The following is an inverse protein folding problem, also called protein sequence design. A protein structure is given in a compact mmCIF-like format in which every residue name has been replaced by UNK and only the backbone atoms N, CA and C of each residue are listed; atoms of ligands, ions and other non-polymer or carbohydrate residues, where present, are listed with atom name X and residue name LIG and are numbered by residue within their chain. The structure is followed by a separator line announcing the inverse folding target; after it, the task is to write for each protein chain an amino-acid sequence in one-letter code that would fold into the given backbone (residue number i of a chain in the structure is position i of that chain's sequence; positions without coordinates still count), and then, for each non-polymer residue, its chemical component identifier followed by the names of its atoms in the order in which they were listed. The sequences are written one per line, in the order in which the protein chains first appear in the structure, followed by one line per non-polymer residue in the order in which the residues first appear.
data_IF_705809915387
#
_entry.id   IF_705809915387
#
_cell.length_a   1.000
_cell.length_b   1.000
_cell.length_c   1.000
_cell.angle_alpha   90.00
_cell.angle_beta   90.00
_cell.angle_gamma   90.00
#
_symmetry.space_group_name_H-M   'P 1'
#
loop_
_entity.id
_entity.type
_entity.pdbx_description
1 polymer ?
#
# COMPACT_ATOMS: atom_id res chain seq x y z
N UNK A 1 -6.89 20.66 8.35
CA UNK A 1 -6.03 19.42 8.99
C UNK A 1 -5.13 19.14 9.50
N UNK A 2 -4.91 19.30 10.56
CA UNK A 2 -3.73 19.04 11.74
C UNK A 2 -2.78 18.06 11.75
N UNK A 3 -3.71 17.01 11.48
CA UNK A 3 -2.80 15.32 11.65
C UNK A 3 -2.48 14.92 10.22
N UNK A 4 -2.57 15.48 9.17
CA UNK A 4 -2.30 14.92 8.04
C UNK A 4 -1.05 15.74 7.67
N UNK A 5 0.22 14.91 7.15
CA UNK A 5 1.36 15.58 6.68
C UNK A 5 1.99 16.56 5.80
N UNK A 6 2.02 17.55 5.32
CA UNK A 6 2.34 17.87 3.92
C UNK A 6 3.19 16.80 2.58
N UNK A 7 2.82 16.65 1.79
CA UNK A 7 3.45 15.56 0.62
C UNK A 7 4.92 15.62 0.65
N UNK A 8 5.31 16.81 0.76
CA UNK A 8 6.72 17.32 0.83
C UNK A 8 7.99 16.85 2.53
N UNK A 9 6.89 16.70 3.33
CA UNK A 9 7.34 15.95 4.33
C UNK A 9 6.89 14.37 4.54
N UNK A 10 6.45 13.90 3.67
CA UNK A 10 5.40 11.85 3.94
C UNK A 10 7.04 11.24 3.15
N UNK A 11 7.03 10.24 3.71
CA UNK A 11 8.03 9.61 3.69
C UNK A 11 7.25 8.64 2.08
N UNK A 12 7.73 8.38 0.81
CA UNK A 12 7.86 7.94 -0.24
C UNK A 12 7.93 6.28 -0.32
N UNK A 13 7.20 5.36 -0.82
CA UNK A 13 7.54 3.86 -0.81
C UNK A 13 9.27 3.46 -1.40
N UNK A 14 9.92 4.47 -2.32
CA UNK A 14 11.38 4.38 -3.16
C UNK A 14 12.47 4.86 -2.04
N UNK A 15 12.05 5.70 -0.82
CA UNK A 15 12.67 5.78 0.61
C UNK A 15 13.28 4.51 0.58
N UNK A 16 12.26 3.31 0.74
CA UNK A 16 12.56 2.10 1.47
C UNK A 16 12.80 0.87 0.52
N UNK A 17 13.06 1.28 -0.44
CA UNK A 17 13.72 0.22 -2.04
C UNK A 17 14.56 0.29 -2.52
N UNK A 18 14.67 -0.45 -2.89
CA UNK A 18 16.28 -0.38 -3.92
C UNK A 18 15.94 0.46 -4.72
N UNK A 19 16.64 1.64 -5.24
CA UNK A 19 16.45 2.48 -6.35
C UNK A 19 16.44 1.87 -7.78
N UNK A 20 15.88 1.76 -8.71
CA UNK A 20 15.75 1.62 -9.94
C UNK A 20 16.91 1.94 -11.30
N UNK A 21 16.69 3.15 -10.75
CA UNK A 21 17.95 3.91 -11.55
C UNK A 21 19.26 3.93 -11.03
N UNK A 22 19.57 3.22 -9.98
CA UNK A 22 21.38 3.11 -10.05
C UNK A 22 21.57 2.29 -10.39
N UNK A 23 23.04 2.56 -10.81
CA UNK A 23 24.25 0.93 -11.03
C UNK A 23 23.90 0.19 -10.36
N UNK A 24 24.10 0.19 -9.09
CA UNK A 24 23.88 -1.01 -8.35
C UNK A 24 22.74 -1.55 -7.55
N UNK A 25 21.73 -1.35 -8.48
CA UNK A 25 20.39 -1.73 -7.99
C UNK A 25 20.45 -3.26 -7.91
N UNK A 26 20.94 -4.00 -8.86
CA UNK A 26 20.68 -5.31 -8.58
C UNK A 26 21.83 -6.11 -7.65
N UNK A 27 22.37 -5.44 -7.37
CA UNK A 27 23.57 -5.69 -6.14
C UNK A 27 22.45 -5.19 -5.07
N UNK A 28 21.93 -4.66 -4.53
CA UNK A 28 20.80 -3.88 -3.42
C UNK A 28 19.51 -5.04 -3.50
N UNK A 29 19.22 -5.58 -5.05
CA UNK A 29 17.98 -6.52 -4.55
C UNK A 29 19.11 -7.42 -4.40
N UNK A 30 19.67 -8.29 -4.15
CA UNK A 30 20.35 -9.51 -4.58
C UNK A 30 20.70 -9.79 -2.38
N UNK A 31 21.00 -8.15 -2.31
CA UNK A 31 20.98 -7.85 -0.74
C UNK A 31 19.82 -8.22 0.21
N UNK A 32 18.75 -7.52 -0.45
CA UNK A 32 17.43 -7.67 0.84
C UNK A 32 17.47 -9.18 0.48
N UNK A 33 17.45 -9.91 -0.98
CA UNK A 33 16.66 -11.19 -1.28
C UNK A 33 17.50 -12.26 -0.08
N UNK A 34 18.78 -11.67 -0.05
CA UNK A 34 19.71 -12.61 1.47
C UNK A 34 19.13 -12.48 2.80
N UNK A 35 18.70 -11.29 3.02
CA UNK A 35 18.34 -11.19 4.54
C UNK A 35 16.84 -11.56 4.23
N UNK A 36 15.69 -11.48 3.42
CA UNK A 36 14.61 -11.68 3.26
C UNK A 36 14.65 -14.04 3.37
N UNK A 37 15.56 -14.28 2.68
CA UNK A 37 16.15 -15.59 2.99
C UNK A 37 15.82 -16.30 4.41
N UNK A 38 16.01 -15.53 5.47
CA UNK A 38 15.87 -15.97 7.03
C UNK A 38 14.52 -15.36 7.52
N UNK A 39 13.92 -15.14 7.21
CA UNK A 39 12.65 -14.67 7.57
C UNK A 39 11.46 -16.18 7.07
N UNK A 40 11.17 -16.88 8.61
CA UNK A 40 10.08 -17.81 8.38
C UNK A 40 8.49 -17.38 8.16
N UNK A 41 8.49 -18.55 7.21
CA UNK A 41 6.76 -18.65 6.51
C UNK A 41 5.92 -18.09 7.29
N UNK A 42 5.82 -18.13 8.77
CA UNK A 42 4.47 -17.67 9.50
C UNK A 42 4.75 -16.45 9.07
N UNK A 43 5.82 -15.69 9.41
CA UNK A 43 6.04 -14.23 9.19
C UNK A 43 5.43 -13.78 8.19
N UNK A 44 5.96 -14.37 6.78
CA UNK A 44 5.75 -13.90 5.56
C UNK A 44 4.26 -14.05 5.52
N UNK A 45 3.46 -15.06 6.00
CA UNK A 45 1.78 -15.49 5.57
C UNK A 45 1.39 -14.25 6.47
N UNK A 46 1.90 -13.30 7.73
CA UNK A 46 0.90 -12.89 8.46
C UNK A 46 1.23 -11.13 7.01
N UNK A 47 2.57 -11.25 6.90
CA UNK A 47 2.95 -9.92 6.18
C UNK A 47 2.10 -9.83 4.77
N UNK A 48 2.17 -10.94 4.41
CA UNK A 48 0.67 -10.99 3.11
C UNK A 48 -0.10 -10.96 3.37
N UNK A 49 -1.10 -11.17 4.40
CA UNK A 49 -1.98 -10.95 4.62
C UNK A 49 -2.39 -9.19 4.88
N UNK A 50 -1.30 -8.74 5.50
CA UNK A 50 -1.38 -7.34 5.97
C UNK A 50 -1.46 -6.53 5.01
N UNK A 51 -0.30 -6.85 3.84
CA UNK A 51 -0.16 -5.94 2.28
C UNK A 51 -1.71 -6.61 2.04
N UNK A 52 -2.44 -7.98 1.91
CA UNK A 52 -3.07 -7.50 0.87
C UNK A 52 -4.58 -6.82 1.32
N UNK A 53 -4.69 -6.66 2.63
CA UNK A 53 -5.66 -5.84 3.46
C UNK A 53 -5.03 -4.16 2.73
N UNK A 54 -3.71 -3.80 3.18
CA UNK A 54 -3.57 -2.64 2.40
C UNK A 54 -4.35 -2.04 0.98
N UNK A 55 -3.50 -3.18 0.15
CA UNK A 55 -4.25 -3.20 -1.41
C UNK A 55 -6.04 -2.80 -1.64
N UNK A 56 -6.75 -3.69 -0.35
CA UNK A 56 -8.27 -3.07 -0.53
C UNK A 56 -8.35 -1.68 -0.66
N UNK A 57 -7.72 -0.75 -0.29
CA UNK A 57 -7.84 0.97 -0.31
C UNK A 57 -9.23 1.15 -0.93
N UNK A 58 -9.52 0.88 -2.48
CA UNK A 58 -10.24 1.47 -3.10
C UNK A 58 -11.59 1.01 -2.33
N UNK A 59 -11.41 -0.56 -1.56
CA UNK A 59 -13.41 -0.64 -0.37
C UNK A 59 -12.80 0.68 0.68
N UNK A 60 -12.05 0.99 1.04
CA UNK A 60 -12.03 1.37 2.01
C UNK A 60 -12.39 3.35 2.25
N UNK A 61 -11.96 3.98 0.90
CA UNK A 61 -12.37 5.38 0.12
C UNK A 61 -13.54 4.87 -0.19
N UNK A 62 -14.42 3.73 -0.59
CA UNK A 62 -15.45 4.05 -0.79
C UNK A 62 -16.23 3.92 0.26
N UNK A 63 -16.25 2.65 1.81
CA UNK A 63 -16.87 2.99 2.57
C UNK A 63 -16.96 4.32 3.12
N UNK A 64 -15.49 5.12 3.24
CA UNK A 64 -15.53 6.91 3.90
C UNK A 64 -16.93 7.35 3.01
N UNK A 65 -16.63 7.17 1.47
CA UNK A 65 -18.13 8.20 0.73
C UNK A 65 -19.60 7.26 1.12
N UNK A 66 -19.86 6.13 1.53
CA UNK A 66 -21.18 5.91 2.30
C UNK A 66 -21.50 6.68 3.26
N UNK A 67 -20.72 7.44 4.06
CA UNK A 67 -21.13 7.84 5.15
C UNK A 67 -21.65 9.49 5.31
N UNK A 68 -22.68 9.10 5.81
CA UNK A 68 -24.19 10.42 5.90
C UNK A 68 -23.23 12.07 6.14
N UNK A 69 -23.17 13.12 5.71
CA UNK A 69 -22.64 14.13 6.12
C UNK A 69 -21.09 14.28 5.84
N UNK A 70 -20.44 13.54 5.42
CA UNK A 70 -18.97 13.29 5.65
C UNK A 70 -18.46 13.04 4.50
N UNK A 71 -19.22 12.52 2.81
CA UNK A 71 -19.00 12.00 2.32
C UNK A 71 -18.38 12.52 1.04
N UNK A 72 -17.61 12.66 0.17
CA UNK A 72 -17.08 13.28 -1.57
C UNK A 72 -18.06 13.50 -2.32
N UNK A 73 -18.91 14.00 -2.29
CA UNK A 73 -20.05 14.51 -3.42
C UNK A 73 -19.12 14.48 -4.84
N UNK A 74 -18.64 14.95 -5.33
CA UNK A 74 -17.65 15.47 -6.61
C UNK A 74 -16.99 14.71 -6.68
N UNK A 75 -15.72 13.69 -5.67
CA UNK A 75 -14.63 13.00 -6.36
C UNK A 75 -13.80 14.53 -5.80
N UNK A 76 -14.43 15.69 -5.95
CA UNK A 76 -13.41 16.63 -5.34
C UNK A 76 -14.02 18.15 -4.51
N UNK A 77 -14.89 17.40 -3.91
CA UNK A 77 -15.84 18.35 -2.81
C UNK A 77 -14.23 19.07 -1.90
N UNK A 78 -14.86 20.60 -1.74
CA UNK A 78 -13.98 21.53 -0.90
C UNK A 78 -14.18 20.82 0.83
N UNK A 79 -15.05 20.66 0.69
CA UNK A 79 -15.52 20.07 2.16
C UNK A 79 -14.42 19.90 3.02
N UNK A 80 -14.34 20.00 4.55
CA UNK A 80 -13.14 19.36 4.68
C UNK A 80 -12.74 17.84 4.92
N UNK A 81 -14.70 17.27 4.73
CA UNK A 81 -14.68 15.83 4.83
C UNK A 81 -13.93 14.98 3.74
N UNK A 82 -14.63 15.73 2.54
CA UNK A 82 -14.13 15.52 1.17
C UNK A 82 -12.44 15.26 1.01
N UNK A 83 -12.03 16.79 1.31
CA UNK A 83 -10.17 16.56 1.51
C UNK A 83 -9.76 16.22 2.45
N UNK A 84 -10.26 15.38 3.45
CA UNK A 84 -9.47 14.26 4.54
C UNK A 84 -9.87 13.21 3.95
N UNK A 85 -10.91 12.52 3.55
CA UNK A 85 -11.12 11.53 2.55
C UNK A 85 -9.97 11.21 1.57
N UNK A 86 -9.75 11.82 0.12
CA UNK A 86 -8.77 12.02 -0.40
C UNK A 86 -7.51 12.27 -0.12
N UNK A 87 -7.05 12.85 1.11
CA UNK A 87 -5.62 12.67 1.40
C UNK A 87 -5.43 12.05 2.39
N UNK A 88 -6.41 11.00 3.09
CA UNK A 88 -5.80 10.19 3.96
C UNK A 88 -5.90 8.93 3.11
N UNK A 89 -6.28 8.49 1.97
CA UNK A 89 -6.36 7.77 0.84
C UNK A 89 -5.52 7.75 -0.07
N UNK A 90 -4.44 9.19 0.03
CA UNK A 90 -3.52 9.54 -0.78
C UNK A 90 -2.27 8.72 0.04
N UNK A 91 -2.56 9.00 1.47
CA UNK A 91 -1.35 8.81 2.97
C UNK A 91 -1.12 7.44 2.66
N UNK A 92 -2.55 6.43 2.80
CA UNK A 92 -2.54 5.12 2.66
C UNK A 92 -2.10 4.47 1.67
N UNK A 93 -2.31 5.05 0.39
CA UNK A 93 -1.63 3.86 -0.90
C UNK A 93 -0.01 3.68 -1.04
N UNK A 94 0.69 4.45 -0.07
CA UNK A 94 1.59 4.56 0.22
C UNK A 94 2.43 2.93 0.64
N UNK A 95 1.57 2.44 1.29
CA UNK A 95 1.57 1.35 2.00
C UNK A 95 1.14 0.38 1.53
N UNK A 96 0.40 -0.18 1.28
CA UNK A 96 0.35 -0.79 0.31
C UNK A 96 1.47 -1.37 -1.15
N UNK A 97 1.66 -0.11 -1.60
CA UNK A 97 2.79 0.24 -2.34
C UNK A 97 4.16 -0.39 -1.94
N UNK A 98 4.41 -0.38 -1.02
CA UNK A 98 5.88 -0.09 -0.38
C UNK A 98 6.02 -1.93 0.05
N UNK A 99 4.85 -1.99 0.52
CA UNK A 99 4.50 -3.76 0.86
C UNK A 99 5.01 -4.88 -0.47
N UNK A 100 3.79 -4.44 -1.31
CA UNK A 100 4.07 -5.25 -2.44
C UNK A 100 5.21 -5.16 -3.02
N UNK A 101 5.77 -3.75 -3.41
CA UNK A 101 7.34 -3.91 -4.01
C UNK A 101 8.42 -4.62 -3.39
N UNK A 102 7.92 -4.57 -1.96
CA UNK A 102 8.94 -5.49 -1.44
C UNK A 102 9.23 -6.78 -1.20
N UNK A 103 7.20 -7.30 -1.08
CA UNK A 103 7.21 -8.97 -1.48
C UNK A 103 7.62 -9.35 -2.74
N UNK A 104 7.57 -8.57 -3.74
CA UNK A 104 7.92 -8.64 -5.28
C UNK A 104 8.89 -9.13 -5.28
N UNK A 105 10.18 -8.32 -4.69
CA UNK A 105 11.26 -8.27 -4.70
C UNK A 105 11.98 -9.29 -3.71
N UNK A 106 11.63 -10.15 -2.38
CA UNK A 106 11.71 -10.93 -1.76
C UNK A 106 11.77 -11.93 -3.00
N UNK A 107 11.14 -11.65 -3.56
CA UNK A 107 10.85 -13.62 -4.08
C UNK A 107 10.50 -14.72 -3.36
N UNK A 108 10.42 -14.91 -2.29
CA UNK A 108 9.70 -15.59 -1.00
C UNK A 108 8.36 -16.10 -1.02
N UNK A 109 7.56 -15.57 -1.97
CA UNK A 109 6.42 -15.55 -2.38
C UNK A 109 5.50 -15.71 -3.56
N UNK A 110 4.22 -16.37 -3.58
CA UNK A 110 3.54 -16.59 -5.24
C UNK A 110 3.06 -15.15 -5.94
N UNK A 111 3.20 -13.86 -5.92
CA UNK A 111 2.83 -13.24 -6.03
C UNK A 111 1.38 -13.35 -7.30
N UNK A 112 1.46 -14.22 -7.95
CA UNK A 112 0.32 -14.59 -8.89
C UNK A 112 -1.11 -14.97 -7.89
N UNK A 113 -1.07 -15.76 -6.97
CA UNK A 113 -2.17 -16.14 -5.70
C UNK A 113 -2.34 -15.05 -5.50
N UNK A 114 -1.71 -14.19 -4.57
CA UNK A 114 -1.37 -12.75 -4.04
C UNK A 114 -2.66 -11.60 -4.83
N UNK A 115 -2.58 -11.77 -5.89
CA UNK A 115 -2.56 -10.58 -6.57
C UNK A 115 -4.81 -11.14 -7.04
N UNK A 116 -4.39 -12.18 -7.30
CA UNK A 116 -5.87 -12.86 -7.69
C UNK A 116 -6.84 -13.11 -6.16
N UNK A 117 -6.40 -12.46 -5.07
CA UNK A 117 -6.56 -13.02 -3.68
C UNK A 117 -7.15 -11.28 -3.44
N UNK A 118 -6.25 -9.94 -3.92
CA UNK A 118 -6.87 -9.24 -4.23
C UNK A 118 -7.58 -8.49 -4.79
N UNK A 119 -7.25 -8.78 -6.17
CA UNK A 119 -8.40 -9.37 -7.24
C UNK A 119 -9.56 -9.33 -6.35
N UNK A 120 -10.42 -10.79 -5.72
CA UNK A 120 -11.15 -11.16 -5.14
C UNK A 120 -11.55 -10.75 -4.31
N UNK A 121 -10.71 -10.04 -3.42
CA UNK A 121 -11.27 -9.26 -2.44
C UNK A 121 -11.62 -8.22 -2.25
N UNK A 122 -11.26 -7.04 -3.38
CA UNK A 122 -11.90 -5.94 -3.89
C UNK A 122 -13.35 -5.81 -4.15
N UNK A 123 -13.34 -7.31 -5.38
CA UNK A 123 -14.13 -7.30 -5.82
C UNK A 123 -15.86 -8.01 -4.94
N UNK A 124 -15.10 -8.28 -4.08
CA UNK A 124 -16.16 -8.94 -2.89
C UNK A 124 -16.45 -8.09 -2.21
N UNK A 125 -15.58 -6.95 -1.72
CA UNK A 125 -15.99 -5.25 -0.55
C UNK A 125 -15.55 -6.07 0.80
N UNK A 126 -15.62 -5.74 1.78
CA UNK A 126 -15.72 -6.42 2.72
C UNK A 126 -16.95 -6.88 3.79
#
# INVERSE_FOLDING_TARGET
MPLLKPVDKCWQPADFLPASEDPDFLDKVQELRKRAEQLPDDYLVVFVGDMITEEALPTYMAMLNTLDGVRDETGASPTPWGKWTREWTAEENRHGDVMNKYMYLTGRVNMHAIEVTIQNLIGSGM
#
